data_IF_094550968058
#
_entry.id   IF_094550968058
#
_cell.length_a   1.000
_cell.length_b   1.000
_cell.length_c   1.000
_cell.angle_alpha   90.00
_cell.angle_beta   90.00
_cell.angle_gamma   90.00
#
_symmetry.space_group_name_H-M   'P 1'
#
loop_
_entity.id
_entity.type
_entity.pdbx_description
1 polymer ?
#
# COMPACT_ATOMS: atom_id res chain seq x y z
N UNK A 1 -15.85 -12.25 -7.40
CA UNK A 1 -15.44 -11.65 -8.41
C UNK A 1 -14.28 -11.61 -8.11
N UNK A 2 -13.71 -11.72 -9.77
CA UNK A 2 -12.13 -11.52 -10.56
C UNK A 2 -11.80 -10.41 -11.10
N UNK A 3 -10.47 -10.23 -10.76
CA UNK A 3 -9.88 -9.51 -11.15
C UNK A 3 -8.67 -9.46 -11.68
N UNK A 4 -8.22 -9.59 -13.28
CA UNK A 4 -6.69 -9.64 -13.53
C UNK A 4 -5.87 -8.37 -13.90
N UNK A 5 -4.85 -8.62 -13.49
CA UNK A 5 -3.98 -7.61 -13.99
C UNK A 5 -3.83 -6.47 -12.09
N UNK A 6 -3.80 -7.25 -11.17
CA UNK A 6 -3.95 -6.64 -9.84
C UNK A 6 -3.32 -5.50 -9.58
N UNK A 7 -2.02 -5.89 -9.89
CA UNK A 7 -0.79 -4.93 -10.01
C UNK A 7 -1.29 -3.36 -10.33
N UNK A 8 -2.63 -3.08 -11.44
CA UNK A 8 -3.23 -1.75 -11.78
C UNK A 8 -4.19 -1.20 -10.27
N UNK A 9 -4.39 -2.41 -9.57
CA UNK A 9 -4.82 -1.37 -8.17
C UNK A 9 -4.18 -1.02 -6.84
N UNK A 10 -2.81 -1.10 -7.07
CA UNK A 10 -2.04 -0.73 -5.92
C UNK A 10 -2.48 0.41 -5.42
N UNK A 11 -2.85 0.85 -6.10
CA UNK A 11 -3.35 2.60 -5.84
C UNK A 11 -5.15 2.32 -5.48
N UNK A 12 -5.06 2.48 -3.73
CA UNK A 12 -6.03 2.58 -3.01
C UNK A 12 -6.91 3.33 -3.82
N UNK A 13 -6.44 4.68 -3.61
CA UNK A 13 -7.47 5.76 -4.39
C UNK A 13 -8.13 5.80 -6.06
N UNK A 14 -7.52 4.57 -6.75
CA UNK A 14 -8.34 4.39 -7.85
C UNK A 14 -9.96 4.08 -8.31
N UNK A 15 -10.21 4.95 -9.37
CA UNK A 15 -11.58 5.02 -9.63
C UNK A 15 -12.39 3.83 -9.63
N UNK A 16 -11.17 2.71 -10.07
CA UNK A 16 -11.46 1.36 -10.23
C UNK A 16 -12.04 0.57 -9.17
N UNK A 17 -11.21 0.24 -7.89
CA UNK A 17 -11.51 0.51 -6.80
C UNK A 17 -12.61 0.84 -6.02
N UNK A 18 -13.05 1.85 -6.34
CA UNK A 18 -14.33 2.87 -6.02
C UNK A 18 -15.13 2.17 -6.38
N UNK A 19 -15.21 1.92 -7.49
CA UNK A 19 -16.49 1.56 -8.44
C UNK A 19 -16.75 0.12 -8.20
N UNK A 20 -15.98 -0.75 -7.91
CA UNK A 20 -15.83 -2.01 -7.50
C UNK A 20 -16.64 -2.27 -6.26
N UNK A 21 -16.04 -1.73 -5.50
CA UNK A 21 -16.39 -1.81 -3.83
C UNK A 21 -18.03 -1.24 -3.63
N UNK A 22 -18.26 -0.20 -3.97
CA UNK A 22 -19.58 1.28 -4.37
C UNK A 22 -20.65 -0.05 -5.07
N UNK A 23 -20.52 -0.36 -6.13
CA UNK A 23 -21.45 -1.03 -7.22
C UNK A 23 -21.78 -2.02 -7.19
N UNK A 24 -20.59 -2.90 -6.57
CA UNK A 24 -21.11 -4.78 -6.87
C UNK A 24 -20.64 -5.09 -5.57
N UNK A 25 -21.58 -6.43 -5.55
CA UNK A 25 -21.88 -7.02 -4.14
C UNK A 25 -20.18 -8.33 -4.73
N UNK A 26 -19.96 -8.98 -3.86
CA UNK A 26 -19.42 -10.24 -3.82
C UNK A 26 -19.01 -10.80 -2.88
N UNK A 27 -19.11 -12.04 -2.25
CA UNK A 27 -18.81 -12.03 -1.10
C UNK A 27 -17.47 -13.06 -1.47
N UNK A 28 -16.78 -13.74 -2.23
CA UNK A 28 -15.63 -13.82 -2.64
C UNK A 28 -14.65 -13.11 -3.80
N UNK A 29 -14.05 -12.39 -3.47
CA UNK A 29 -12.56 -12.14 -4.42
C UNK A 29 -11.60 -12.70 -4.48
N UNK A 30 -11.28 -12.62 -5.95
CA UNK A 30 -9.88 -13.08 -6.44
C UNK A 30 -9.39 -11.84 -7.37
N UNK A 31 -7.93 -11.57 -6.67
CA UNK A 31 -6.81 -11.39 -7.25
C UNK A 31 -5.90 -11.79 -8.02
N UNK A 32 -5.76 -11.40 -9.51
CA UNK A 32 -5.06 -12.04 -10.18
C UNK A 32 -3.67 -11.04 -10.53
N UNK A 33 -2.27 -11.48 -10.65
CA UNK A 33 -1.32 -10.58 -11.29
C UNK A 33 0.04 -11.49 -11.40
N UNK A 34 0.30 -10.38 -12.58
CA UNK A 34 1.85 -11.54 -12.90
C UNK A 34 2.68 -10.73 -12.39
N UNK A 35 2.74 -9.53 -12.09
CA UNK A 35 3.81 -9.03 -11.68
C UNK A 35 4.13 -8.98 -10.13
N UNK A 36 5.24 -9.29 -9.65
CA UNK A 36 5.80 -9.37 -8.34
C UNK A 36 5.46 -8.10 -7.19
N UNK A 37 5.21 -8.03 -5.91
CA UNK A 37 4.97 -7.17 -5.59
C UNK A 37 5.86 -6.44 -4.81
N UNK A 38 5.64 -4.96 -4.84
CA UNK A 38 7.21 -4.05 -4.82
C UNK A 38 7.27 -3.77 -3.43
N UNK A 39 7.30 -5.00 -2.20
CA UNK A 39 7.65 -4.40 -1.13
C UNK A 39 6.67 -2.64 -0.62
N UNK A 40 6.65 -2.69 -0.97
CA UNK A 40 5.90 -1.17 -0.49
C UNK A 40 4.56 -1.54 0.40
N UNK A 41 4.26 -1.57 1.44
CA UNK A 41 3.04 -1.48 2.60
C UNK A 41 1.56 -0.67 2.42
N UNK A 42 1.63 0.73 1.69
CA UNK A 42 0.61 0.87 1.25
C UNK A 42 -0.10 0.02 -0.49
N UNK A 43 0.79 -0.24 -1.10
CA UNK A 43 0.51 -0.84 -2.17
C UNK A 43 -0.15 -2.45 -1.82
N UNK A 44 0.80 -3.07 -0.31
CA UNK A 44 0.19 -4.34 -0.18
C UNK A 44 -1.49 -4.25 0.15
N UNK A 45 -1.38 -2.92 1.32
CA UNK A 45 -2.73 -2.68 2.00
C UNK A 45 -3.83 -2.67 0.88
N UNK A 46 -3.51 -1.94 -0.12
CA UNK A 46 -4.89 -1.20 -1.31
C UNK A 46 -5.40 -2.63 -1.48
N UNK A 47 -4.21 -3.46 -2.02
CA UNK A 47 -4.38 -5.20 -2.39
C UNK A 47 -5.35 -5.75 -1.18
N UNK A 48 -5.04 -6.07 -0.11
CA UNK A 48 -4.96 -6.64 1.17
C UNK A 48 -7.29 -5.60 1.33
N UNK A 49 -7.07 -4.46 1.20
CA UNK A 49 -8.22 -3.88 1.55
C UNK A 49 -9.24 -4.23 0.69
N UNK A 50 -8.90 -4.39 -1.11
CA UNK A 50 -9.59 -4.55 -1.78
C UNK A 50 -10.26 -6.17 -1.51
N UNK A 51 -9.49 -7.05 -1.46
CA UNK A 51 -9.64 -8.43 -0.90
C UNK A 51 -10.74 -8.69 0.26
N UNK A 52 -10.34 -7.96 1.74
CA UNK A 52 -10.57 -7.83 2.96
C UNK A 52 -11.19 -6.83 3.57
N UNK A 53 -12.25 -5.96 2.92
CA UNK A 53 -12.01 -4.58 3.31
C UNK A 53 -12.96 -4.38 4.90
N UNK A 54 -13.62 -5.70 5.17
CA UNK A 54 -13.62 -4.98 6.72
C UNK A 54 -12.37 -5.32 7.95
N UNK A 55 -11.18 -6.08 6.80
CA UNK A 55 -10.25 -6.23 8.40
C UNK A 55 -9.32 -5.11 7.97
N UNK A 56 -9.39 -4.84 6.92
CA UNK A 56 -8.04 -3.57 6.08
C UNK A 56 -8.54 -2.45 5.59
N UNK A 57 -9.22 -1.79 7.24
CA UNK A 57 -9.84 -0.76 6.87
C UNK A 57 -8.79 1.25 7.02
N UNK A 58 -7.79 0.66 7.64
CA UNK A 58 -6.83 1.84 7.11
C UNK A 58 -5.52 1.19 6.92
N UNK A 59 -4.90 2.31 6.42
CA UNK A 59 -3.63 1.82 5.81
C UNK A 59 -2.50 2.65 7.14
N UNK A 60 -2.70 3.63 7.70
CA UNK A 60 -1.90 3.90 8.77
C UNK A 60 -1.63 2.88 9.66
N UNK A 61 -2.95 2.54 10.25
CA UNK A 61 -2.96 1.27 11.01
C UNK A 61 -2.31 -0.08 11.02
N UNK A 62 -2.22 -0.35 9.47
CA UNK A 62 -1.57 -1.50 8.93
C UNK A 62 -0.13 -1.37 8.75
N UNK A 63 0.32 -0.20 8.47
CA UNK A 63 1.84 0.52 8.24
C UNK A 63 2.23 0.30 9.83
N UNK A 64 1.37 0.93 10.84
CA UNK A 64 2.05 0.78 12.43
C UNK A 64 1.68 -0.68 12.94
N UNK A 65 1.37 -1.45 12.56
CA UNK A 65 1.30 -3.13 12.84
C UNK A 65 2.41 -3.82 12.00
N UNK A 66 2.65 -3.43 11.02
CA UNK A 66 3.91 -3.68 10.01
C UNK A 66 5.25 -3.67 10.91
N UNK A 67 5.14 -2.27 11.22
CA UNK A 67 6.32 -1.10 11.25
C UNK A 67 6.67 -1.69 12.80
N UNK A 68 5.75 -2.08 13.84
CA UNK A 68 5.93 -2.22 14.96
C UNK A 68 6.83 -3.07 15.34
N UNK A 69 7.51 -4.21 15.15
CA UNK A 69 8.88 -5.20 15.14
C UNK A 69 9.55 -4.54 14.79
N UNK A 70 9.86 -3.66 13.62
CA UNK A 70 10.93 -3.02 13.21
C UNK A 70 11.34 -1.76 14.20
N UNK A 71 10.48 -1.50 14.72
CA UNK A 71 10.69 -0.05 15.96
C UNK A 71 11.34 -0.58 16.88
N UNK A 72 11.48 -1.97 17.35
CA UNK A 72 11.81 -2.75 18.70
C UNK A 72 13.22 -3.01 18.31
N UNK A 73 13.76 -2.98 17.30
CA UNK A 73 15.14 -3.43 16.39
C UNK A 73 16.55 -2.18 16.00
N UNK A 74 16.02 -1.18 16.26
CA UNK A 74 16.70 0.10 16.24
C UNK A 74 16.91 0.70 15.26
N UNK A 75 16.73 -0.16 13.65
CA UNK A 75 16.85 0.17 12.22
C UNK A 75 15.37 0.98 11.98
N UNK A 76 16.34 2.23 12.11
CA UNK A 76 15.33 3.68 11.29
C UNK A 76 14.62 3.59 10.12
N UNK A 77 14.29 2.63 9.73
CA UNK A 77 13.34 2.72 8.74
C UNK A 77 13.09 4.12 7.84
N UNK A 78 13.95 4.99 7.15
CA UNK A 78 13.73 5.86 6.48
C UNK A 78 12.93 6.12 5.60
N UNK A 79 11.74 6.38 6.61
CA UNK A 79 10.74 6.96 5.36
C UNK A 79 10.47 8.28 4.69
N UNK A 80 11.77 8.46 3.85
CA UNK A 80 11.93 10.03 3.28
C UNK A 80 11.99 9.54 1.79
N UNK A 81 11.19 9.38 1.25
CA UNK A 81 11.30 9.61 -0.45
C UNK A 81 11.78 11.57 -1.13
N UNK A 82 12.81 11.37 -1.26
CA UNK A 82 13.29 12.21 -2.44
C UNK A 82 13.39 13.40 -1.61
N UNK A 83 15.06 14.12 -1.38
CA UNK A 83 15.33 15.04 -1.23
C UNK A 83 17.04 14.42 -1.00
N UNK A 84 17.63 14.57 -1.83
CA UNK A 84 19.04 15.15 -1.60
C UNK A 84 19.32 16.30 -0.98
N UNK A 85 19.64 16.13 0.55
CA UNK A 85 20.38 17.52 1.48
C UNK A 85 21.72 18.09 0.73
N UNK A 86 21.86 18.82 -0.40
CA UNK A 86 23.13 19.19 -0.74
C UNK A 86 23.05 20.74 -0.61
N UNK A 87 22.00 21.42 -1.07
CA UNK A 87 22.14 22.99 -0.85
C UNK A 87 22.44 23.57 0.56
N UNK A 88 23.40 24.11 0.56
CA UNK A 88 24.09 24.93 1.87
C UNK A 88 25.52 25.05 2.44
N UNK A 89 26.27 24.84 1.75
CA UNK A 89 27.67 25.16 2.15
C UNK A 89 28.31 25.25 0.46
N UNK A 90 28.44 26.77 0.08
CA UNK A 90 29.00 27.20 -0.38
C UNK A 90 29.71 27.95 0.83
N UNK A 91 30.89 28.21 0.91
CA UNK A 91 31.49 29.53 1.98
C UNK A 91 31.77 30.98 1.44
N UNK A 92 31.87 31.19 2.59
CA UNK A 92 32.58 32.70 2.44
C UNK A 92 34.17 32.59 1.82
#
# INVERSE_FOLDING_TARGET
>A
MIVDEGHRMKNHHCKLTQVLNTHYVAPRRLLLTGTPLQNKLPELWALLNFLLPTIFKSCSTFEQWFNAPFAMTGEKVDQNGDKPSWDGQKQG
#
